data_IF_723709024070
#
_entry.id   IF_723709024070
#
_cell.length_a   1.000
_cell.length_b   1.000
_cell.length_c   1.000
_cell.angle_alpha   90.00
_cell.angle_beta   90.00
_cell.angle_gamma   90.00
#
_symmetry.space_group_name_H-M   'P 1'
#
loop_
_entity.id
_entity.type
_entity.pdbx_description
1 polymer ?
#
# COMPACT_ATOMS: atom_id res chain seq x y z
N UNK A 1 1.95 92.02 24.67
CA UNK A 1 1.67 91.06 24.48
C UNK A 1 1.41 90.30 25.27
N UNK A 2 0.31 89.35 25.99
CA UNK A 2 0.15 88.88 26.66
C UNK A 2 0.66 87.17 26.92
N UNK A 3 1.34 87.18 27.71
CA UNK A 3 1.70 85.35 27.86
C UNK A 3 1.04 84.07 28.17
N UNK A 4 0.39 83.30 26.90
CA UNK A 4 -0.49 82.41 26.68
C UNK A 4 -0.48 81.85 28.08
N UNK A 5 -1.40 81.65 29.01
CA UNK A 5 -1.80 81.29 30.31
C UNK A 5 -2.12 79.37 29.75
N UNK A 6 -0.92 79.14 29.87
CA UNK A 6 -1.46 77.51 29.73
C UNK A 6 -2.36 76.61 30.92
N UNK A 7 -3.31 75.85 30.82
CA UNK A 7 -3.36 75.37 31.94
C UNK A 7 -2.06 74.95 32.94
N UNK A 8 -2.52 74.74 34.11
CA UNK A 8 -1.62 74.37 35.07
C UNK A 8 -1.32 72.78 34.96
N UNK A 9 -1.92 72.01 34.18
CA UNK A 9 -1.52 70.75 34.17
C UNK A 9 -1.22 70.01 32.69
N UNK A 10 -0.59 71.22 31.54
CA UNK A 10 -0.32 71.17 30.64
C UNK A 10 1.25 70.29 30.57
N UNK A 11 1.91 70.36 31.59
CA UNK A 11 3.09 69.54 31.42
C UNK A 11 2.57 67.81 31.99
N UNK A 12 1.88 67.62 32.97
CA UNK A 12 0.98 66.26 32.93
C UNK A 12 0.10 65.94 31.83
N UNK A 13 -0.27 66.27 31.13
CA UNK A 13 -0.72 66.48 30.36
C UNK A 13 0.35 65.67 28.75
N UNK A 14 1.07 66.53 28.71
CA UNK A 14 2.19 66.37 27.79
C UNK A 14 2.97 64.62 27.99
N UNK A 15 3.48 64.86 29.47
CA UNK A 15 3.79 62.96 30.15
C UNK A 15 3.05 61.95 29.55
N UNK A 16 1.55 62.07 29.77
CA UNK A 16 0.84 60.93 29.79
C UNK A 16 0.80 60.62 28.48
N UNK A 17 0.51 61.90 27.25
CA UNK A 17 0.24 61.36 25.86
C UNK A 17 2.05 61.11 25.29
N UNK A 18 3.17 61.65 25.94
CA UNK A 18 4.53 60.60 25.70
C UNK A 18 4.58 59.33 26.16
N UNK A 19 4.26 58.86 27.46
CA UNK A 19 4.52 57.87 27.66
C UNK A 19 3.48 56.72 27.57
N UNK A 20 2.10 57.28 26.51
CA UNK A 20 0.96 56.89 25.96
C UNK A 20 1.71 56.36 24.48
N UNK A 21 2.76 57.03 23.67
CA UNK A 21 3.42 56.96 22.74
C UNK A 21 4.41 56.14 22.40
N UNK A 22 5.09 56.18 23.57
CA UNK A 22 6.15 55.02 23.90
C UNK A 22 5.66 53.63 24.13
N UNK A 23 4.69 53.60 24.81
CA UNK A 23 3.69 52.15 24.66
C UNK A 23 3.30 51.62 23.55
N UNK A 24 2.53 52.73 23.02
CA UNK A 24 2.20 52.53 21.49
C UNK A 24 3.28 51.56 20.77
N UNK A 25 4.24 52.20 20.34
CA UNK A 25 5.44 52.42 19.64
C UNK A 25 6.20 50.79 19.88
N UNK A 26 6.51 51.20 21.39
CA UNK A 26 6.73 49.59 21.87
C UNK A 26 5.98 48.10 21.63
N UNK A 27 4.68 48.44 21.57
CA UNK A 27 3.23 46.88 21.32
C UNK A 27 3.29 47.20 19.46
N UNK A 28 3.55 48.48 19.07
CA UNK A 28 3.69 48.16 17.45
C UNK A 28 4.98 47.71 16.58
N UNK A 29 5.74 48.00 17.63
CA UNK A 29 7.63 46.57 17.63
C UNK A 29 7.65 45.38 18.11
N UNK A 30 6.48 45.31 18.85
CA UNK A 30 6.57 43.81 19.51
C UNK A 30 4.94 43.23 19.00
N UNK A 31 4.87 43.25 17.54
CA UNK A 31 4.55 42.27 16.78
C UNK A 31 5.15 41.48 16.46
N UNK A 32 4.69 40.19 16.82
CA UNK A 32 5.33 38.93 16.66
C UNK A 32 6.06 38.59 15.76
N UNK A 33 7.07 39.32 15.64
CA UNK A 33 7.47 38.80 14.05
C UNK A 33 8.24 37.29 14.07
N UNK A 34 7.32 36.64 13.31
CA UNK A 34 7.30 34.91 13.14
C UNK A 34 8.87 34.37 13.75
N UNK A 35 8.08 33.95 15.06
CA UNK A 35 9.23 33.75 16.30
C UNK A 35 9.39 32.29 15.56
N UNK A 36 10.81 32.40 14.96
CA UNK A 36 11.19 30.93 14.65
C UNK A 36 12.01 30.51 15.78
N UNK A 37 10.83 29.36 16.36
CA UNK A 37 11.29 28.60 18.00
C UNK A 37 12.35 27.62 17.16
N UNK A 38 13.62 27.96 17.57
CA UNK A 38 14.98 27.54 17.60
C UNK A 38 14.73 26.31 18.10
N UNK A 39 13.88 25.34 18.88
CA UNK A 39 13.94 24.92 19.64
C UNK A 39 14.57 23.12 18.99
N UNK A 40 15.12 22.12 19.58
CA UNK A 40 15.43 21.70 19.46
C UNK A 40 13.97 20.20 19.21
N UNK A 41 13.12 20.53 20.23
CA UNK A 41 12.22 19.56 20.19
C UNK A 41 11.12 20.35 20.81
N UNK A 42 9.55 20.56 20.64
CA UNK A 42 8.20 21.50 20.53
C UNK A 42 7.70 19.65 21.30
N UNK A 43 7.10 20.05 22.90
CA UNK A 43 6.09 19.08 23.17
C UNK A 43 5.00 20.35 23.67
N UNK A 44 3.91 19.50 23.00
CA UNK A 44 2.58 19.87 23.14
C UNK A 44 1.49 18.77 24.19
N UNK A 45 1.30 18.80 25.16
CA UNK A 45 0.80 17.79 26.34
C UNK A 45 1.45 17.39 27.28
N UNK A 46 1.16 15.73 27.69
CA UNK A 46 2.15 15.95 29.04
C UNK A 46 2.45 14.60 29.06
N UNK A 47 3.70 14.23 29.80
CA UNK A 47 4.16 12.93 29.99
C UNK A 47 3.99 12.67 31.25
N UNK A 48 3.67 11.44 31.31
CA UNK A 48 3.63 10.03 29.82
C UNK A 48 2.10 10.25 30.01
N UNK A 49 1.93 11.22 29.04
CA UNK A 49 0.41 11.03 28.30
C UNK A 49 -0.43 11.28 26.56
N UNK A 50 -1.06 12.15 26.24
CA UNK A 50 -1.05 12.00 25.01
C UNK A 50 -0.13 13.30 25.03
N UNK A 51 0.40 12.99 23.38
CA UNK A 51 1.09 14.65 23.54
C UNK A 51 1.19 14.51 21.92
N UNK A 52 1.98 15.41 21.44
CA UNK A 52 2.46 16.13 19.83
C UNK A 52 3.99 16.30 20.24
N UNK A 53 4.82 15.97 19.37
CA UNK A 53 6.30 16.30 19.66
C UNK A 53 6.86 16.43 18.09
N UNK A 54 6.63 17.89 17.93
CA UNK A 54 7.72 18.50 16.90
C UNK A 54 9.32 18.42 16.90
N UNK A 55 10.02 17.22 16.07
CA UNK A 55 11.26 17.80 16.10
C UNK A 55 11.53 18.23 15.08
N UNK A 56 12.04 19.98 14.72
CA UNK A 56 12.81 20.49 13.57
C UNK A 56 14.15 20.39 13.67
N UNK A 57 14.66 20.18 14.61
CA UNK A 57 16.10 20.05 14.56
C UNK A 57 17.48 18.91 15.31
N UNK A 58 16.54 17.94 15.71
CA UNK A 58 17.11 16.78 16.53
C UNK A 58 17.80 15.69 15.51
N UNK A 59 17.36 15.65 14.33
CA UNK A 59 17.95 14.86 13.31
C UNK A 59 18.12 15.46 11.91
N UNK A 60 18.96 14.87 11.20
CA UNK A 60 18.84 15.18 9.63
C UNK A 60 17.60 14.91 9.07
N UNK A 61 16.25 14.34 9.76
CA UNK A 61 14.84 14.40 9.47
C UNK A 61 13.99 14.65 10.25
N UNK A 62 13.37 16.26 9.87
CA UNK A 62 12.40 16.31 10.77
C UNK A 62 11.14 16.06 10.69
N UNK A 63 9.99 16.11 12.00
CA UNK A 63 9.24 14.80 12.38
C UNK A 63 8.72 15.26 13.12
N UNK A 64 6.91 15.07 12.93
CA UNK A 64 5.67 15.46 14.11
C UNK A 64 5.67 14.24 14.75
N UNK A 65 5.26 13.56 15.34
CA UNK A 65 4.83 12.37 16.38
C UNK A 65 3.82 12.97 16.99
N UNK A 66 2.26 11.50 17.15
CA UNK A 66 1.25 12.01 17.69
C UNK A 66 0.76 10.57 18.95
N UNK A 67 1.08 11.03 19.74
CA UNK A 67 1.14 9.56 21.03
C UNK A 67 0.16 9.69 21.54
N UNK A 68 -0.55 8.39 21.03
CA UNK A 68 -1.71 8.21 21.89
C UNK A 68 -2.00 8.07 23.64
N UNK A 69 -3.05 7.74 24.23
CA UNK A 69 -2.70 7.74 25.78
C UNK A 69 -2.60 5.74 25.93
N UNK A 70 -2.04 6.17 27.28
CA UNK A 70 -2.03 4.34 27.51
C UNK A 70 -0.41 3.96 27.02
N UNK A 71 -0.27 4.29 25.98
CA UNK A 71 1.38 3.39 25.49
C UNK A 71 2.48 4.09 25.00
N UNK A 72 3.16 4.72 26.22
CA UNK A 72 4.29 5.80 25.80
C UNK A 72 5.01 5.87 24.22
N UNK A 73 5.32 4.47 23.79
CA UNK A 73 6.04 4.46 22.98
C UNK A 73 5.20 3.64 21.65
N UNK A 74 4.10 3.64 21.38
CA UNK A 74 3.06 4.05 20.09
C UNK A 74 3.31 5.49 19.54
N UNK A 75 3.08 5.08 18.52
CA UNK A 75 2.72 6.71 17.72
C UNK A 75 2.64 7.24 16.34
N UNK A 76 1.89 7.84 15.92
CA UNK A 76 2.26 7.70 14.12
C UNK A 76 2.96 9.05 13.93
N UNK A 77 3.65 9.06 13.28
CA UNK A 77 4.81 9.62 12.86
C UNK A 77 5.06 10.47 11.27
N UNK A 78 4.88 12.05 11.27
CA UNK A 78 5.07 12.34 10.28
C UNK A 78 6.95 12.77 9.73
N UNK A 79 7.49 12.16 9.14
CA UNK A 79 8.76 12.61 8.88
C UNK A 79 8.93 13.24 7.49
N UNK A 80 9.87 14.07 7.33
CA UNK A 80 10.57 14.94 6.06
C UNK A 80 12.03 14.10 6.49
N UNK A 81 12.65 13.59 5.19
CA UNK A 81 13.68 12.92 4.77
C UNK A 81 14.23 13.78 3.62
N UNK A 82 15.77 14.05 3.52
CA UNK A 82 16.38 14.37 2.41
C UNK A 82 16.96 13.05 2.07
N UNK A 83 16.86 12.63 0.86
CA UNK A 83 17.36 11.40 0.47
C UNK A 83 18.60 11.79 -0.85
N UNK A 84 20.01 11.57 -0.47
CA UNK A 84 20.68 12.29 -1.75
C UNK A 84 20.42 12.20 -2.91
N UNK A 85 19.49 10.80 -3.15
CA UNK A 85 19.15 11.17 -4.49
C UNK A 85 17.60 11.39 -4.91
N UNK A 86 16.47 11.90 -3.97
CA UNK A 86 15.65 12.29 -4.19
C UNK A 86 15.47 13.57 -3.23
N UNK A 87 15.42 14.71 -3.65
CA UNK A 87 15.58 16.10 -2.49
C UNK A 87 14.15 16.32 -2.05
N UNK A 88 13.68 15.75 -1.21
CA UNK A 88 12.69 16.31 -0.29
C UNK A 88 11.50 14.98 -0.38
N UNK A 89 11.43 14.35 0.33
CA UNK A 89 10.02 13.51 0.45
C UNK A 89 9.24 13.20 1.69
N UNK A 90 8.11 13.32 1.78
CA UNK A 90 7.38 13.60 3.00
C UNK A 90 6.89 11.83 3.25
N UNK A 91 7.40 11.34 3.86
CA UNK A 91 7.19 9.96 4.62
C UNK A 91 5.87 9.72 6.01
N UNK A 92 5.10 9.00 6.21
CA UNK A 92 4.05 9.01 6.86
C UNK A 92 4.20 7.92 7.65
N UNK A 93 4.39 7.19 8.70
CA UNK A 93 4.53 5.84 9.37
C UNK A 93 3.17 6.33 10.18
N UNK A 94 2.52 5.25 10.14
CA UNK A 94 1.86 4.64 11.03
C UNK A 94 1.98 3.82 12.08
N UNK A 95 2.98 3.92 13.19
CA UNK A 95 3.74 2.69 13.93
C UNK A 95 2.69 2.48 15.07
N UNK A 96 2.96 1.37 15.13
CA UNK A 96 2.45 0.87 16.25
C UNK A 96 3.09 -0.55 16.86
N UNK A 97 3.91 -0.47 17.88
CA UNK A 97 5.11 -0.79 18.01
C UNK A 97 6.67 -1.00 17.41
N UNK A 98 8.04 -0.81 18.10
CA UNK A 98 8.89 -0.91 17.38
C UNK A 98 9.13 -3.11 17.23
N UNK A 99 8.47 -3.75 17.50
CA UNK A 99 8.38 -4.97 17.47
C UNK A 99 6.70 -5.59 16.93
N UNK A 100 5.80 -4.93 16.48
CA UNK A 100 4.31 -5.47 16.02
C UNK A 100 4.43 -5.23 14.45
N UNK A 101 3.96 -5.73 13.82
CA UNK A 101 3.46 -5.29 12.50
C UNK A 101 2.66 -4.22 12.39
N UNK A 102 2.77 -3.62 11.23
CA UNK A 102 2.57 -1.76 11.07
C UNK A 102 2.34 -1.86 9.36
N UNK A 103 1.18 -0.68 9.47
CA UNK A 103 1.29 -0.22 7.94
C UNK A 103 2.20 1.05 7.88
N UNK A 104 3.05 1.01 6.91
CA UNK A 104 3.81 1.98 6.39
C UNK A 104 3.17 2.90 5.35
N UNK A 105 3.17 3.76 5.22
CA UNK A 105 2.31 4.76 3.85
C UNK A 105 3.67 5.80 3.60
N UNK A 106 3.75 6.05 2.61
CA UNK A 106 5.35 6.27 1.67
C UNK A 106 4.32 7.38 0.73
N UNK A 107 4.83 8.18 0.36
CA UNK A 107 4.61 9.46 -0.18
C UNK A 107 5.82 10.28 -0.81
N UNK A 108 5.99 9.97 -2.22
CA UNK A 108 7.48 10.41 -2.73
C UNK A 108 7.39 11.59 -3.75
N UNK A 109 8.00 12.21 -4.17
CA UNK A 109 8.08 12.83 -5.56
C UNK A 109 7.11 11.84 -7.01
N UNK A 110 7.43 10.57 -6.88
CA UNK A 110 7.06 9.98 -8.42
C UNK A 110 6.79 8.74 -7.47
N UNK A 111 6.38 8.35 -6.37
CA UNK A 111 5.88 7.44 -5.77
C UNK A 111 4.81 7.27 -4.40
N UNK A 112 3.42 6.98 -4.84
CA UNK A 112 2.68 6.41 -3.56
C UNK A 112 3.21 5.09 -3.53
N UNK A 113 2.98 4.54 -2.12
CA UNK A 113 3.47 3.20 -1.31
C UNK A 113 2.45 3.16 -0.12
N UNK A 114 1.93 2.02 -0.23
CA UNK A 114 1.14 1.35 1.03
C UNK A 114 1.89 0.18 0.99
N UNK A 115 2.39 -0.23 2.82
CA UNK A 115 2.62 -1.79 2.90
C UNK A 115 3.14 -1.86 4.41
N UNK A 116 2.35 -3.23 4.21
CA UNK A 116 2.74 -3.66 5.79
C UNK A 116 4.21 -4.44 5.47
N UNK A 117 4.72 -4.39 7.15
CA UNK A 117 5.70 -4.64 7.47
C UNK A 117 5.34 -5.35 8.44
N UNK A 118 6.63 -6.64 8.83
CA UNK A 118 6.22 -7.01 10.09
C UNK A 118 7.38 -6.70 11.84
N UNK A 119 7.52 -6.96 12.38
CA UNK A 119 8.03 -6.70 13.87
C UNK A 119 9.75 -6.21 13.23
N UNK A 120 9.94 -6.94 11.93
CA UNK A 120 11.54 -6.55 11.97
C UNK A 120 11.40 -5.64 11.26
N UNK A 121 10.47 -5.17 10.69
CA UNK A 121 10.14 -4.00 9.55
C UNK A 121 10.45 -4.76 8.46
N UNK A 122 10.39 -5.83 8.03
CA UNK A 122 10.40 -7.01 6.49
C UNK A 122 9.20 -6.22 6.00
N UNK A 123 8.86 -5.98 4.93
CA UNK A 123 7.58 -6.07 3.96
C UNK A 123 6.97 -7.84 4.19
N UNK A 124 6.23 -7.74 4.77
CA UNK A 124 5.94 -9.04 4.25
C UNK A 124 3.26 -8.66 5.00
N UNK A 125 2.81 -8.62 3.99
CA UNK A 125 2.00 -8.49 3.77
C UNK A 125 1.45 -7.70 2.62
N UNK A 126 0.27 -7.51 2.81
CA UNK A 126 -0.34 -6.40 1.61
C UNK A 126 0.87 -5.48 1.24
N UNK A 127 0.34 -5.12 -0.13
CA UNK A 127 0.85 -3.73 -0.84
C UNK A 127 0.19 -3.05 -1.55
N UNK A 128 0.22 -2.28 -2.13
CA UNK A 128 -0.18 -0.62 -3.17
C UNK A 128 1.30 -0.01 -3.25
N UNK A 129 1.42 -0.08 -4.32
CA UNK A 129 2.63 0.65 -4.77
C UNK A 129 2.19 1.19 -6.13
N UNK A 130 2.05 2.81 -6.42
CA UNK A 130 1.92 3.04 -7.76
C UNK A 130 3.10 4.47 -8.02
N UNK A 131 3.40 4.46 -8.94
CA UNK A 131 4.92 4.81 -9.14
C UNK A 131 4.70 4.91 -10.92
N UNK A 132 5.58 5.94 -11.15
CA UNK A 132 5.77 6.50 -12.75
C UNK A 132 5.63 5.85 -14.01
N UNK A 133 5.98 4.23 -13.66
CA UNK A 133 6.17 3.38 -14.91
C UNK A 133 5.18 2.16 -14.71
N UNK A 134 4.49 2.03 -12.78
CA UNK A 134 3.49 1.10 -12.91
C UNK A 134 3.02 1.40 -11.69
N UNK A 135 1.78 0.81 -11.37
CA UNK A 135 1.00 0.60 -10.57
C UNK A 135 0.88 -1.00 -9.98
N UNK A 136 1.07 -1.31 -8.46
CA UNK A 136 1.47 -2.57 -8.28
C UNK A 136 0.71 -3.42 -7.06
N UNK A 137 -0.40 -4.40 -7.03
CA UNK A 137 -1.38 -4.59 -5.82
C UNK A 137 -1.25 -5.96 -5.84
N UNK A 138 -1.06 -6.43 -4.55
CA UNK A 138 -0.77 -7.62 -3.56
C UNK A 138 -0.33 -7.98 -2.81
N UNK A 139 0.69 -9.15 -2.07
CA UNK A 139 0.95 -9.80 -0.99
C UNK A 139 2.40 -9.92 -1.47
N UNK A 140 3.51 -9.85 -0.63
CA UNK A 140 4.68 -9.60 -1.01
C UNK A 140 5.14 -10.10 0.75
N UNK A 141 5.83 -11.79 0.45
CA UNK A 141 6.76 -12.04 2.21
C UNK A 141 7.97 -12.51 1.70
N UNK A 142 8.61 -12.74 2.81
CA UNK A 142 10.08 -13.32 2.19
C UNK A 142 10.08 -14.48 1.33
N UNK A 143 9.19 -15.18 1.72
CA UNK A 143 9.01 -16.81 0.78
C UNK A 143 8.06 -16.47 -0.40
N UNK A 144 6.92 -15.54 -0.20
CA UNK A 144 6.01 -16.17 -1.19
C UNK A 144 5.24 -14.63 -2.17
N UNK A 145 5.24 -14.28 -2.95
CA UNK A 145 4.64 -12.99 -3.67
C UNK A 145 3.62 -13.21 -4.55
N UNK A 146 2.34 -12.45 -4.38
CA UNK A 146 1.34 -12.71 -5.45
C UNK A 146 0.43 -11.33 -5.69
N UNK A 147 1.19 -11.32 -6.60
CA UNK A 147 0.83 -9.52 -7.46
C UNK A 147 0.34 -9.11 -8.77
N UNK A 148 -0.75 -8.20 -9.08
CA UNK A 148 -0.73 -7.69 -10.29
C UNK A 148 -0.01 -6.40 -10.63
N UNK A 149 0.55 -6.15 -11.49
CA UNK A 149 1.57 -5.03 -11.98
C UNK A 149 0.76 -4.63 -13.02
N UNK A 150 0.40 -3.24 -13.55
CA UNK A 150 -0.01 -2.71 -14.46
C UNK A 150 1.26 -2.12 -14.73
N UNK A 151 2.11 -1.74 -16.35
CA UNK A 151 2.81 -0.93 -16.42
C UNK A 151 2.58 0.12 -17.51
N UNK A 152 3.31 0.92 -17.67
CA UNK A 152 3.16 2.28 -18.08
C UNK A 152 3.33 2.02 -19.86
N UNK A 153 3.54 0.96 -19.99
CA UNK A 153 3.90 0.22 -21.53
C UNK A 153 2.44 -0.78 -21.76
N UNK A 154 1.41 -0.85 -21.12
CA UNK A 154 0.16 -1.26 -21.61
C UNK A 154 0.14 -2.25 -20.91
N UNK A 155 1.28 -2.87 -20.40
CA UNK A 155 1.01 -4.77 -20.21
C UNK A 155 0.58 -4.68 -19.13
N UNK A 156 0.21 -6.05 -18.79
CA UNK A 156 -0.15 -6.34 -17.18
C UNK A 156 0.30 -7.18 -17.06
N UNK A 157 0.98 -7.40 -16.42
CA UNK A 157 1.57 -8.89 -15.58
C UNK A 157 0.95 -9.15 -14.00
N UNK A 158 1.23 -10.86 -14.18
CA UNK A 158 1.07 -11.67 -12.43
C UNK A 158 1.98 -12.05 -12.13
N UNK A 159 2.51 -11.91 -10.90
CA UNK A 159 3.37 -12.27 -10.08
C UNK A 159 3.08 -13.41 -9.70
N UNK A 160 3.25 -14.80 -9.38
CA UNK A 160 3.23 -15.82 -7.89
C UNK A 160 2.08 -17.11 -8.71
N UNK A 161 1.33 -17.92 -7.70
CA UNK A 161 0.46 -18.74 -8.35
C UNK A 161 -0.57 -18.65 -8.12
N UNK A 162 -1.37 -19.40 -9.20
CA UNK A 162 -2.93 -19.68 -9.04
C UNK A 162 -3.20 -20.69 -7.97
N UNK A 163 -4.56 -20.84 -7.63
CA UNK A 163 -5.01 -21.81 -6.96
C UNK A 163 -5.24 -23.39 -8.14
N UNK A 164 -4.43 -24.38 -7.49
CA UNK A 164 -4.68 -25.56 -7.87
C UNK A 164 -5.60 -25.99 -8.02
N UNK A 165 -6.25 -27.20 -9.06
CA UNK A 165 -7.24 -28.14 -9.18
C UNK A 165 -7.65 -28.35 -7.64
N UNK A 166 -9.14 -29.11 -7.48
CA UNK A 166 -9.41 -29.33 -6.48
C UNK A 166 -10.06 -28.34 -5.17
N UNK A 167 -10.43 -27.02 -6.08
CA UNK A 167 -10.97 -25.90 -5.01
C UNK A 167 -11.84 -26.25 -3.32
N UNK A 168 -11.21 -25.40 -2.67
CA UNK A 168 -12.59 -25.53 -1.67
C UNK A 168 -13.54 -24.48 -1.42
N UNK A 169 -13.34 -23.57 -1.95
CA UNK A 169 -14.14 -22.29 -2.42
C UNK A 169 -14.89 -21.59 -3.82
N UNK A 170 -15.80 -21.80 -3.82
CA UNK A 170 -16.86 -21.50 -5.14
C UNK A 170 -16.70 -20.18 -5.35
N UNK A 171 -16.13 -19.32 -5.10
CA UNK A 171 -15.23 -17.59 -5.32
C UNK A 171 -14.38 -17.81 -6.08
N UNK A 172 -13.61 -18.38 -6.23
CA UNK A 172 -12.38 -19.01 -7.07
C UNK A 172 -12.32 -17.60 -8.41
N UNK A 173 -11.58 -17.17 -8.90
CA UNK A 173 -11.83 -16.46 -10.56
C UNK A 173 -11.24 -16.86 -11.49
N UNK A 174 -10.04 -17.21 -10.95
CA UNK A 174 -8.91 -18.28 -12.34
C UNK A 174 -8.33 -19.20 -11.19
N UNK A 175 -8.22 -20.46 -11.56
CA UNK A 175 -7.25 -21.40 -11.33
C UNK A 175 -6.52 -22.28 -12.31
N UNK A 176 -6.21 -22.66 -12.20
CA UNK A 176 -4.86 -23.96 -12.81
C UNK A 176 -4.90 -25.69 -12.08
N UNK A 177 -4.52 -26.31 -13.19
CA UNK A 177 -4.14 -27.69 -12.27
C UNK A 177 -3.75 -28.60 -13.82
N UNK A 178 -3.72 -29.90 -13.33
CA UNK A 178 -3.32 -30.86 -14.31
C UNK A 178 -3.93 -32.03 -13.67
N UNK A 179 -4.19 -32.89 -14.85
CA UNK A 179 -5.14 -33.81 -14.52
C UNK A 179 -4.44 -35.04 -15.60
N UNK A 180 -3.47 -36.26 -14.86
CA UNK A 180 -3.05 -37.69 -15.98
C UNK A 180 -4.42 -38.08 -16.27
N UNK A 181 -5.02 -38.15 -17.38
CA UNK A 181 -5.45 -39.48 -17.71
C UNK A 181 -4.80 -40.42 -18.39
N UNK A 182 -4.92 -41.53 -17.34
CA UNK A 182 -4.13 -42.66 -18.22
C UNK A 182 -4.72 -43.65 -18.93
N UNK A 183 -3.91 -44.76 -19.77
CA UNK A 183 -3.69 -45.51 -20.88
C UNK A 183 -5.30 -45.62 -21.17
N UNK A 184 -6.42 -45.02 -21.75
CA UNK A 184 -7.43 -46.01 -21.96
C UNK A 184 -7.64 -46.81 -23.12
N UNK A 185 -8.44 -47.93 -23.30
CA UNK A 185 -8.04 -48.98 -24.17
C UNK A 185 -9.16 -48.55 -24.80
N UNK A 186 -8.75 -48.24 -26.93
CA UNK A 186 -9.72 -48.95 -27.56
C UNK A 186 -10.76 -47.74 -28.43
N UNK A 187 -10.67 -46.26 -28.58
CA UNK A 187 -11.14 -45.27 -29.30
C UNK A 187 -10.71 -44.33 -30.01
N UNK A 188 -10.77 -43.67 -31.31
CA UNK A 188 -9.94 -42.89 -32.36
C UNK A 188 -10.34 -41.45 -31.00
N UNK A 189 -11.08 -41.22 -30.32
CA UNK A 189 -11.37 -40.10 -29.32
C UNK A 189 -11.56 -40.53 -27.67
N UNK A 190 -11.03 -39.73 -26.65
CA UNK A 190 -11.22 -40.51 -25.59
C UNK A 190 -11.74 -38.53 -24.98
N UNK A 191 -13.06 -38.57 -24.01
CA UNK A 191 -13.28 -38.07 -23.09
C UNK A 191 -12.80 -37.86 -21.86
N UNK A 192 -12.40 -36.99 -21.59
CA UNK A 192 -12.05 -36.45 -19.70
C UNK A 192 -12.78 -35.71 -19.57
N UNK A 193 -13.54 -35.91 -18.35
CA UNK A 193 -14.81 -35.08 -17.76
C UNK A 193 -13.29 -34.62 -16.39
N UNK A 194 -13.38 -32.94 -16.09
CA UNK A 194 -12.19 -32.69 -15.01
C UNK A 194 -13.57 -32.00 -14.32
N UNK A 195 -13.70 -32.33 -13.06
CA UNK A 195 -14.55 -31.71 -11.84
C UNK A 195 -13.40 -30.57 -11.62
N UNK A 196 -14.04 -29.44 -10.66
CA UNK A 196 -13.20 -28.64 -10.00
C UNK A 196 -13.32 -28.29 -8.78
N UNK A 197 -13.79 -29.50 -8.04
CA UNK A 197 -14.21 -30.14 -7.02
C UNK A 197 -15.23 -29.54 -5.61
N UNK A 198 -15.33 -28.36 -6.28
CA UNK A 198 -16.51 -27.39 -5.67
C UNK A 198 -17.23 -26.86 -6.84
N UNK A 199 -19.05 -27.19 -6.20
CA UNK A 199 -19.75 -25.93 -7.52
C UNK A 199 -19.69 -24.51 -7.56
N UNK A 200 -19.15 -23.85 -8.47
CA UNK A 200 -18.59 -22.41 -8.83
C UNK A 200 -19.57 -21.73 -8.87
N UNK A 201 -19.62 -20.73 -8.20
CA UNK A 201 -20.83 -19.54 -8.27
C UNK A 201 -21.53 -18.92 -9.11
N UNK A 202 -20.37 -19.27 -10.53
CA UNK A 202 -20.69 -18.61 -12.11
C UNK A 202 -20.05 -19.76 -13.15
N UNK A 203 -20.48 -20.10 -14.54
CA UNK A 203 -20.21 -20.66 -15.56
C UNK A 203 -18.23 -20.43 -15.09
N UNK A 204 -17.45 -21.37 -15.73
CA UNK A 204 -16.12 -21.15 -16.11
C UNK A 204 -15.70 -21.85 -17.54
N UNK A 205 -15.20 -21.48 -17.99
CA UNK A 205 -14.80 -21.32 -19.24
C UNK A 205 -12.87 -21.77 -18.93
N UNK A 206 -12.68 -22.66 -19.68
CA UNK A 206 -11.43 -23.68 -19.65
C UNK A 206 -10.77 -23.54 -20.97
N UNK A 207 -9.52 -23.32 -20.54
CA UNK A 207 -8.44 -23.49 -21.35
C UNK A 207 -7.69 -24.63 -21.27
N UNK A 208 -7.47 -25.89 -22.06
CA UNK A 208 -6.70 -26.79 -21.84
C UNK A 208 -5.54 -27.16 -23.45
N UNK A 209 -4.74 -27.57 -22.78
CA UNK A 209 -3.57 -28.14 -23.23
C UNK A 209 -3.28 -29.35 -23.11
N UNK A 210 -2.84 -29.96 -23.72
CA UNK A 210 -2.09 -31.64 -23.58
C UNK A 210 -0.62 -32.05 -23.66
N UNK A 211 -0.38 -32.32 -22.76
CA UNK A 211 1.07 -32.69 -23.03
C UNK A 211 1.04 -34.26 -22.86
N UNK A 212 1.65 -35.15 -23.79
CA UNK A 212 1.91 -36.58 -24.01
C UNK A 212 3.14 -36.90 -23.22
N UNK A 213 3.00 -38.19 -22.51
CA UNK A 213 3.73 -38.41 -21.96
C UNK A 213 4.78 -40.00 -22.45
N UNK A 214 4.49 -40.26 -24.00
CA UNK A 214 5.03 -41.09 -24.91
C UNK A 214 5.51 -40.05 -25.67
N UNK A 215 6.62 -40.96 -26.76
CA UNK A 215 7.26 -40.02 -27.71
C UNK A 215 6.32 -40.81 -28.78
N UNK A 216 5.43 -39.73 -29.53
CA UNK A 216 4.82 -39.67 -30.69
C UNK A 216 3.60 -38.98 -30.63
N UNK A 217 3.43 -38.45 -32.15
CA UNK A 217 2.49 -37.83 -32.59
C UNK A 217 1.78 -36.13 -31.80
N UNK A 218 1.17 -35.32 -33.05
CA UNK A 218 0.46 -33.73 -32.47
C UNK A 218 -1.29 -34.68 -32.45
N UNK A 219 -1.86 -34.65 -31.17
CA UNK A 219 -2.94 -34.85 -31.35
C UNK A 219 -4.18 -33.22 -31.22
N UNK A 220 -4.99 -33.76 -31.47
CA UNK A 220 -6.08 -33.08 -31.59
C UNK A 220 -7.19 -32.71 -30.56
N UNK A 221 -7.48 -32.03 -29.71
CA UNK A 221 -8.25 -31.74 -28.73
C UNK A 221 -8.87 -30.94 -28.55
N UNK A 222 -10.16 -30.78 -27.77
CA UNK A 222 -11.31 -29.37 -27.68
C UNK A 222 -12.00 -29.58 -26.77
N UNK A 223 -11.93 -28.66 -25.66
CA UNK A 223 -13.39 -28.77 -25.01
C UNK A 223 -14.64 -28.90 -25.65
N UNK A 224 -15.54 -29.43 -24.85
CA UNK A 224 -16.56 -30.03 -25.50
C UNK A 224 -17.98 -29.63 -24.77
N UNK A 225 -17.66 -29.33 -23.56
CA UNK A 225 -18.64 -28.83 -22.17
C UNK A 225 -17.85 -28.35 -21.50
N UNK A 226 -18.99 -26.63 -20.64
CA UNK A 226 -18.50 -26.22 -19.24
C UNK A 226 -19.16 -26.43 -18.57
N UNK A 227 -19.44 -26.11 -17.47
CA UNK A 227 -20.63 -26.10 -16.14
C UNK A 227 -20.22 -25.26 -15.24
N UNK A 228 -20.49 -25.32 -14.37
CA UNK A 228 -20.14 -24.46 -12.81
C UNK A 228 -19.80 -25.88 -11.64
N UNK A 229 -19.13 -27.03 -12.18
CA UNK A 229 -19.34 -28.29 -11.38
C UNK A 229 -17.97 -28.96 -11.64
N UNK A 230 -17.18 -28.51 -13.12
CA UNK A 230 -16.57 -28.62 -14.13
C UNK A 230 -16.56 -28.80 -15.90
N UNK A 231 -15.68 -29.40 -16.47
CA UNK A 231 -15.64 -29.03 -17.43
C UNK A 231 -15.23 -30.46 -18.56
N UNK A 232 -15.90 -31.02 -19.66
CA UNK A 232 -15.11 -31.89 -20.56
C UNK A 232 -14.12 -31.73 -21.47
N UNK A 233 -13.69 -32.44 -22.24
CA UNK A 233 -12.67 -31.97 -23.06
C UNK A 233 -12.28 -33.46 -23.84
N UNK A 234 -12.45 -33.81 -24.89
CA UNK A 234 -12.00 -34.82 -25.87
C UNK A 234 -10.77 -34.46 -26.67
N UNK A 235 -10.20 -35.66 -26.78
CA UNK A 235 -8.63 -35.72 -27.36
C UNK A 235 -8.91 -37.11 -28.42
N UNK A 236 -7.93 -36.57 -29.07
CA UNK A 236 -7.97 -38.07 -30.42
C UNK A 236 -6.79 -38.60 -29.67
N UNK A 237 -6.85 -40.10 -29.78
CA UNK A 237 -6.13 -41.09 -29.53
C UNK A 237 -6.38 -42.24 -28.23
N UNK A 238 -5.74 -43.07 -27.87
CA UNK A 238 -5.89 -43.75 -26.80
C UNK A 238 -4.56 -44.08 -26.20
N UNK A 239 -4.38 -43.02 -25.83
CA UNK A 239 -2.96 -42.63 -25.19
C UNK A 239 -2.90 -41.95 -23.55
N UNK A 240 -1.99 -42.23 -23.11
CA UNK A 240 -1.79 -41.50 -21.35
C UNK A 240 -1.11 -40.09 -21.59
N UNK A 241 -2.01 -38.94 -21.18
CA UNK A 241 -1.70 -37.85 -21.87
C UNK A 241 -1.87 -37.06 -20.22
N UNK A 242 -1.23 -35.74 -19.81
CA UNK A 242 -1.68 -34.57 -19.43
C UNK A 242 -2.61 -33.71 -19.65
N UNK A 243 -3.41 -33.24 -19.41
CA UNK A 243 -4.90 -32.02 -19.68
C UNK A 243 -3.90 -30.87 -18.62
N UNK A 244 -3.19 -29.85 -19.01
CA UNK A 244 -3.23 -28.98 -18.26
C UNK A 244 -4.38 -27.94 -18.81
N UNK A 245 -4.44 -27.31 -17.60
CA UNK A 245 -6.11 -26.14 -17.73
C UNK A 245 -5.13 -24.77 -17.05
N UNK A 246 -6.33 -23.95 -17.14
CA UNK A 246 -6.55 -22.58 -16.89
C UNK A 246 -8.14 -22.67 -16.59
N UNK A 247 -8.90 -22.64 -15.63
CA UNK A 247 -10.48 -22.17 -16.01
C UNK A 247 -10.53 -20.62 -15.05
N UNK A 248 -11.10 -19.69 -16.01
CA UNK A 248 -11.45 -18.34 -15.66
C UNK A 248 -13.25 -18.28 -15.61
N UNK A 249 -13.46 -17.07 -14.49
CA UNK A 249 -14.99 -16.33 -15.01
C UNK A 249 -15.13 -15.70 -16.57
N UNK A 250 -16.15 -15.95 -16.66
CA UNK A 250 -16.79 -14.85 -17.59
C UNK A 250 -18.07 -14.26 -16.82
#
# INVERSE_FOLDING_TARGET
>A
MGTPNYPDDWADQWNRMRTGLQAAMTAARARVKYARIAAAEILVGEQPGRRIVVNPEGAATPSIRFYPEGVPENYAEILGSADPDSPGFTRMLLNTMTQAPHTQLLIDKDQFRATMRDERGTVNGGTLELNRNAVNVGFVSTATQSRMQFQANGVTAHYGRWSNTGLTNSQTGIFAGQVLQGSGSGSTWTDLAIGYGVTMASPMVAVATIKNTGAQAPFAHYVTAESVTGFTMRVEGSHAFYANFWCFRT
#
